data_IF_390016641833
#
_entry.id   IF_390016641833
#
_cell.length_a   1.000
_cell.length_b   1.000
_cell.length_c   1.000
_cell.angle_alpha   90.00
_cell.angle_beta   90.00
_cell.angle_gamma   90.00
#
_symmetry.space_group_name_H-M   'P 1'
#
loop_
_entity.id
_entity.type
_entity.pdbx_description
1 polymer ?
#
# COMPACT_ATOMS: atom_id res chain seq x y z
N UNK A 1 -18.31 28.24 23.04
CA UNK A 1 -18.96 26.86 23.04
C UNK A 1 -17.50 26.69 22.42
N UNK A 2 -16.16 25.98 22.82
CA UNK A 2 -15.12 25.44 22.33
C UNK A 2 -15.67 24.87 20.68
N UNK A 3 -15.18 24.75 19.50
CA UNK A 3 -15.67 24.08 18.53
C UNK A 3 -14.80 22.83 18.13
N UNK A 4 -15.82 21.81 18.62
CA UNK A 4 -15.23 20.28 18.31
C UNK A 4 -15.25 20.07 16.69
N UNK A 5 -13.64 20.01 16.36
CA UNK A 5 -12.93 19.06 15.33
C UNK A 5 -11.97 19.87 15.32
N UNK A 6 -10.70 20.02 15.99
CA UNK A 6 -9.29 19.90 15.15
C UNK A 6 -8.76 18.73 15.20
N UNK A 7 -9.51 17.38 15.37
CA UNK A 7 -9.16 15.88 15.72
C UNK A 7 -8.29 15.57 14.12
N UNK A 8 -7.41 15.49 13.75
CA UNK A 8 -6.69 15.12 12.56
C UNK A 8 -8.08 13.99 12.12
N UNK A 9 -8.48 13.94 10.61
CA UNK A 9 -9.35 13.17 10.00
C UNK A 9 -8.64 12.05 9.34
N UNK A 10 -9.09 10.77 10.03
CA UNK A 10 -8.27 9.76 9.86
C UNK A 10 -9.37 8.89 9.29
N UNK A 11 -9.15 8.25 7.84
CA UNK A 11 -10.03 7.50 7.51
C UNK A 11 -9.76 6.43 6.67
N UNK A 12 -10.02 5.47 6.81
CA UNK A 12 -9.56 4.24 6.24
C UNK A 12 -11.01 3.80 4.81
N UNK A 13 -10.24 3.83 3.54
CA UNK A 13 -11.53 4.06 2.47
C UNK A 13 -10.71 3.22 1.10
N UNK A 14 -11.12 3.06 0.33
CA UNK A 14 -11.44 2.13 -1.19
C UNK A 14 -10.24 3.51 -1.51
N UNK A 15 -9.17 3.17 -2.42
CA UNK A 15 -8.12 3.71 -3.05
C UNK A 15 -8.81 4.29 -4.15
N UNK A 16 -8.44 5.13 -4.92
CA UNK A 16 -8.79 5.99 -6.51
C UNK A 16 -7.03 5.55 -7.03
N UNK A 17 -7.54 5.47 -8.67
CA UNK A 17 -6.03 5.79 -9.58
C UNK A 17 -5.14 6.74 -9.23
N UNK A 18 -6.07 7.83 -8.56
CA UNK A 18 -4.61 8.65 -8.38
C UNK A 18 -3.59 8.74 -6.85
N UNK A 19 -4.22 7.41 -6.01
CA UNK A 19 -3.42 7.05 -4.90
C UNK A 19 -2.30 6.29 -5.46
N UNK A 20 -2.14 5.77 -6.36
CA UNK A 20 -0.95 5.08 -6.76
C UNK A 20 -0.10 5.21 -6.48
N UNK A 21 0.74 6.82 -6.69
CA UNK A 21 2.11 7.37 -6.93
C UNK A 21 2.24 7.51 -5.63
N UNK A 22 1.38 7.79 -4.15
CA UNK A 22 1.57 7.70 -3.11
C UNK A 22 1.63 6.16 -2.59
N UNK A 23 0.92 5.34 -2.94
CA UNK A 23 1.18 4.38 -2.38
C UNK A 23 2.57 3.65 -2.92
N UNK A 24 2.95 3.95 -3.88
CA UNK A 24 4.17 3.63 -4.37
C UNK A 24 5.92 4.00 -3.77
N UNK A 25 5.13 5.22 -3.06
CA UNK A 25 5.93 5.93 -2.45
C UNK A 25 6.13 5.44 -1.04
N UNK A 26 5.32 5.39 -0.44
CA UNK A 26 4.70 4.52 1.12
C UNK A 26 5.43 3.29 1.39
N UNK A 27 4.93 2.40 -0.17
CA UNK A 27 5.56 1.17 0.16
C UNK A 27 7.17 1.15 0.01
N UNK A 28 7.87 1.70 -0.92
CA UNK A 28 9.29 2.07 -0.80
C UNK A 28 9.82 2.34 0.41
N UNK A 29 9.27 3.79 1.20
CA UNK A 29 9.73 4.78 2.19
C UNK A 29 9.81 3.36 3.51
N UNK A 30 8.64 2.85 3.59
CA UNK A 30 8.45 1.40 4.32
C UNK A 30 9.61 0.34 4.47
N UNK A 31 9.54 0.11 3.23
CA UNK A 31 10.79 -0.53 3.01
C UNK A 31 12.04 -0.55 3.66
N UNK A 32 12.90 0.92 3.22
CA UNK A 32 13.97 1.67 3.34
C UNK A 32 14.32 1.81 4.84
N UNK A 33 12.95 1.86 5.73
CA UNK A 33 13.03 2.10 7.10
C UNK A 33 12.77 0.77 7.41
N UNK A 34 11.99 -0.16 7.65
CA UNK A 34 12.04 -1.05 8.32
C UNK A 34 12.98 -2.53 7.83
N UNK A 35 13.86 -2.18 6.73
CA UNK A 35 15.14 -3.14 6.39
C UNK A 35 16.59 -2.43 6.79
N UNK A 36 16.29 -0.87 7.60
CA UNK A 36 17.50 -0.58 7.61
C UNK A 36 18.42 -1.16 8.34
N UNK A 37 19.80 -1.49 8.60
CA UNK A 37 20.19 -1.67 9.15
C UNK A 37 20.64 -3.73 8.79
N UNK A 38 19.57 -4.14 8.03
CA UNK A 38 19.54 -5.52 7.79
C UNK A 38 19.58 -5.70 6.24
N UNK A 39 19.51 -5.00 5.77
CA UNK A 39 20.03 -4.72 3.74
C UNK A 39 20.96 -3.39 3.97
N UNK A 40 21.67 -4.06 2.09
CA UNK A 40 22.83 -2.33 2.31
C UNK A 40 22.08 -1.34 1.96
N UNK A 41 22.76 -0.05 2.32
CA UNK A 41 22.01 0.91 1.87
C UNK A 41 21.87 1.63 1.14
N UNK A 42 22.88 0.71 0.05
CA UNK A 42 22.58 0.94 -1.83
C UNK A 42 21.59 0.19 -2.26
N UNK A 43 20.91 -0.81 -1.90
CA UNK A 43 20.44 -2.03 -2.02
C UNK A 43 18.86 -0.92 -2.10
N UNK A 44 18.40 -0.76 -0.84
CA UNK A 44 17.15 0.03 -0.33
C UNK A 44 17.46 1.62 -0.85
N UNK A 45 18.68 2.53 -1.41
CA UNK A 45 18.41 3.07 -2.10
C UNK A 45 17.94 3.49 -3.69
N UNK A 46 18.26 2.23 -4.24
CA UNK A 46 17.92 1.88 -5.83
C UNK A 46 16.70 1.27 -5.66
N UNK A 47 15.78 1.36 -4.27
CA UNK A 47 14.31 1.22 -5.03
C UNK A 47 13.44 2.01 -5.46
N UNK A 48 14.04 3.55 -5.04
CA UNK A 48 13.75 4.78 -5.35
C UNK A 48 13.28 4.85 -7.46
N UNK A 49 14.24 3.57 -7.91
CA UNK A 49 14.14 4.22 -9.63
C UNK A 49 13.20 2.80 -9.85
N UNK A 50 12.11 2.68 -8.75
CA UNK A 50 11.10 1.62 -9.15
C UNK A 50 9.78 1.96 -8.66
N UNK A 51 9.80 3.09 -8.33
CA UNK A 51 8.28 4.15 -8.07
C UNK A 51 7.25 3.90 -9.27
N UNK A 52 7.98 4.39 -9.89
CA UNK A 52 6.95 4.57 -11.41
C UNK A 52 6.22 3.52 -11.52
N UNK A 53 7.41 2.28 -11.90
CA UNK A 53 6.65 1.12 -12.52
C UNK A 53 6.16 0.56 -11.38
N UNK A 54 6.28 0.26 -9.53
CA UNK A 54 5.00 0.33 -8.93
C UNK A 54 3.62 0.72 -8.80
N UNK A 55 3.95 2.30 -8.96
CA UNK A 55 2.64 2.95 -9.59
C UNK A 55 1.61 2.48 -10.68
N UNK A 56 2.71 2.07 -11.52
CA UNK A 56 1.64 1.73 -12.67
C UNK A 56 1.19 -0.05 -12.62
N UNK A 57 1.40 -1.03 -11.61
CA UNK A 57 1.06 -1.89 -11.15
C UNK A 57 -0.14 -1.23 -9.99
N UNK A 58 0.09 -0.70 -9.46
CA UNK A 58 -0.91 -0.49 -8.17
C UNK A 58 -2.19 0.19 -8.61
N UNK A 59 -1.87 0.99 -10.28
CA UNK A 59 -3.19 1.50 -10.70
C UNK A 59 -3.81 0.43 -11.16
N UNK A 60 -3.04 -0.51 -12.32
CA UNK A 60 -4.10 -1.54 -12.86
C UNK A 60 -4.64 -2.59 -11.77
N UNK A 61 -3.93 -2.51 -10.49
CA UNK A 61 -4.61 -3.24 -9.17
C UNK A 61 -5.60 -2.48 -8.48
N UNK A 62 -5.83 -1.22 -8.61
CA UNK A 62 -6.71 -0.39 -7.95
C UNK A 62 -8.10 -0.60 -8.82
N UNK A 63 -7.67 -0.24 -10.40
CA UNK A 63 -8.73 -0.44 -11.23
C UNK A 63 -9.49 -1.89 -11.62
N UNK A 64 -8.94 -2.99 -11.33
CA UNK A 64 -9.31 -4.06 -11.10
C UNK A 64 -10.03 -4.66 -10.37
N UNK A 65 -10.04 -3.84 -9.21
CA UNK A 65 -10.05 -4.63 -7.21
C UNK A 65 -9.44 -5.96 -7.14
N UNK A 66 -8.22 -6.34 -8.07
CA UNK A 66 -7.50 -7.12 -7.64
C UNK A 66 -5.60 -7.01 -7.73
N UNK A 67 -5.05 -7.21 -6.33
CA UNK A 67 -6.00 -7.80 -5.31
C UNK A 67 -6.71 -6.36 -4.15
N UNK A 68 -7.82 -6.73 -3.39
CA UNK A 68 -8.47 -6.15 -2.82
C UNK A 68 -6.98 -5.58 -2.07
N UNK A 69 -7.38 -3.50 -2.51
CA UNK A 69 -6.49 -2.28 -1.44
C UNK A 69 -7.16 -1.78 -0.38
N UNK A 70 -6.49 -0.95 0.59
CA UNK A 70 -7.37 -0.14 1.42
C UNK A 70 -6.31 0.71 1.30
N UNK A 71 -6.70 2.42 1.53
CA UNK A 71 -5.44 3.26 2.20
C UNK A 71 -6.34 3.77 3.54
N UNK A 72 -4.97 4.15 4.66
CA UNK A 72 -5.21 5.33 5.39
C UNK A 72 -5.15 6.42 4.78
N UNK A 73 -6.06 7.63 5.20
CA UNK A 73 -6.32 8.85 4.46
C UNK A 73 -6.01 10.00 5.84
N UNK A 74 -5.07 10.68 5.98
CA UNK A 74 -4.88 11.84 7.33
C UNK A 74 -5.09 12.58 6.46
N UNK A 75 -6.26 14.02 7.13
CA UNK A 75 -6.07 15.56 6.45
C UNK A 75 -5.64 15.24 5.26
N UNK A 76 -6.65 14.52 4.04
CA UNK A 76 -6.53 14.35 2.57
C UNK A 76 -5.24 13.92 2.30
N UNK A 77 -4.36 13.06 2.91
CA UNK A 77 -3.00 12.58 2.15
C UNK A 77 -2.85 11.32 2.89
N UNK A 78 -2.84 10.30 1.88
CA UNK A 78 -2.22 8.99 2.28
C UNK A 78 -1.27 8.67 2.58
N UNK A 79 -1.43 7.93 4.10
CA UNK A 79 -0.48 7.89 5.43
C UNK A 79 0.46 6.33 5.52
N UNK A 80 -0.82 5.44 4.94
CA UNK A 80 -0.75 4.13 5.39
C UNK A 80 -1.41 3.33 4.03
N UNK A 81 -1.20 1.99 3.82
CA UNK A 81 -1.78 1.11 2.26
C UNK A 81 -1.56 -0.25 3.33
N UNK A 82 -2.92 -1.29 2.68
CA UNK A 82 -3.07 -2.61 2.91
C UNK A 82 -3.80 -3.23 1.27
N UNK A 83 -2.75 -4.32 1.14
CA UNK A 83 -3.29 -5.10 -0.15
C UNK A 83 -3.65 -6.67 0.63
N UNK A 84 -4.85 -7.40 0.20
CA UNK A 84 -5.16 -8.76 0.73
C UNK A 84 -5.81 -9.19 -0.38
N UNK A 85 -6.40 -10.54 -0.02
CA UNK A 85 -7.03 -11.24 -1.09
C UNK A 85 -6.63 -12.67 -0.53
N UNK A 86 -7.13 -13.30 -1.51
CA UNK A 86 -7.33 -15.05 -1.27
C UNK A 86 -5.37 -15.50 -1.23
N UNK A 87 -5.26 -16.64 -0.81
CA UNK A 87 -4.11 -17.16 0.10
C UNK A 87 -3.53 -17.29 -1.64
N UNK A 88 -1.64 -16.91 -2.17
CA UNK A 88 -1.10 -17.46 -3.03
C UNK A 88 -0.89 -18.76 -2.91
N UNK A 89 -0.90 -19.59 -1.67
CA UNK A 89 -0.26 -20.97 -1.71
C UNK A 89 -1.76 -21.74 -2.56
N UNK A 90 -0.90 -22.79 -3.44
CA UNK A 90 -1.40 -23.45 -4.64
C UNK A 90 -2.10 -24.78 -3.58
N UNK A 91 -1.37 -24.97 -2.73
CA UNK A 91 -1.52 -26.34 -2.40
C UNK A 91 -2.38 -26.78 -1.12
N UNK A 92 -3.35 -25.66 -0.85
CA UNK A 92 -4.61 -25.72 -0.01
C UNK A 92 -5.87 -25.83 -0.93
N UNK A 93 -5.65 -25.70 -2.27
CA UNK A 93 -6.91 -25.54 -2.93
C UNK A 93 -7.44 -26.97 -3.69
N UNK A 94 -6.32 -27.94 -3.46
CA UNK A 94 -6.63 -29.35 -3.46
C UNK A 94 -7.11 -30.21 -2.52
N UNK A 95 -7.01 -30.10 -1.37
CA UNK A 95 -7.73 -30.96 -0.21
C UNK A 95 -8.98 -30.25 -0.03
N UNK A 96 -9.63 -29.87 -0.09
CA UNK A 96 -11.43 -29.83 0.11
C UNK A 96 -11.88 -31.36 -0.68
N UNK A 97 -12.77 -32.15 -0.43
CA UNK A 97 -13.45 -33.43 -0.97
C UNK A 97 -14.96 -32.53 -1.55
N UNK A 98 -15.48 -32.80 -2.56
CA UNK A 98 -16.52 -32.41 -3.26
C UNK A 98 -17.67 -32.68 -2.11
#
# INVERSE_FOLDING_TARGET
>A
MEPVSLLPKLLVRKPVSADAAAIAILHIRSWQSAYEGLLSSRYLSALDSSVERRAGFLRQAIESGNPSIRVAELNGQVVGWVSFGPSRDLALRSALPN
#
